data_IF_382454142789
#
_entry.id   IF_382454142789
#
_cell.length_a   1.000
_cell.length_b   1.000
_cell.length_c   1.000
_cell.angle_alpha   90.00
_cell.angle_beta   90.00
_cell.angle_gamma   90.00
#
_symmetry.space_group_name_H-M   'P 1'
#
loop_
_entity.id
_entity.type
_entity.pdbx_description
1 polymer ?
#
# COMPACT_ATOMS: atom_id res chain seq x y z
N UNK A 1 13.89 21.94 -10.57
CA UNK A 1 12.80 21.25 -10.49
C UNK A 1 13.30 19.53 -10.28
N UNK A 2 14.43 19.70 -9.43
CA UNK A 2 14.63 18.33 -9.42
C UNK A 2 14.46 17.81 -7.86
N UNK A 3 13.72 18.22 -7.04
CA UNK A 3 13.46 17.69 -5.47
C UNK A 3 12.07 17.23 -6.02
N UNK A 4 10.84 17.56 -6.45
CA UNK A 4 9.69 16.67 -6.52
C UNK A 4 10.07 15.03 -7.06
N UNK A 5 11.30 15.00 -7.56
CA UNK A 5 11.41 13.56 -8.10
C UNK A 5 11.83 12.39 -6.87
N UNK A 6 12.92 13.41 -6.02
CA UNK A 6 13.48 12.27 -4.90
C UNK A 6 12.16 12.20 -3.56
N UNK A 7 11.29 13.19 -3.75
CA UNK A 7 10.24 13.36 -2.18
C UNK A 7 9.45 12.32 -3.18
N UNK A 8 8.86 12.15 -3.93
CA UNK A 8 7.94 11.06 -4.69
C UNK A 8 8.28 9.50 -4.53
N UNK A 9 9.48 9.50 -5.16
CA UNK A 9 10.43 8.32 -4.91
C UNK A 9 10.68 7.86 -3.40
N UNK A 10 10.73 8.61 -2.30
CA UNK A 10 10.59 8.06 -1.08
C UNK A 10 9.29 7.78 -0.57
N UNK A 11 8.75 8.61 -0.99
CA UNK A 11 6.71 8.51 -0.46
C UNK A 11 6.84 6.94 -1.37
N UNK A 12 6.84 6.46 -2.85
CA UNK A 12 6.15 5.66 -2.80
C UNK A 12 7.11 4.56 -2.07
N UNK A 13 8.24 4.68 -1.99
CA UNK A 13 9.14 3.24 -0.97
C UNK A 13 8.85 3.68 0.08
N UNK A 14 8.27 4.19 0.88
CA UNK A 14 7.40 4.17 2.69
C UNK A 14 5.69 3.92 1.89
N UNK A 15 5.27 3.56 1.09
CA UNK A 15 4.38 3.42 0.78
C UNK A 15 4.44 1.88 0.58
N UNK A 16 4.94 1.42 -0.04
CA UNK A 16 5.59 0.23 -0.33
C UNK A 16 5.66 -0.87 0.73
N UNK A 17 6.64 -0.23 1.63
CA UNK A 17 6.96 -0.99 3.11
C UNK A 17 5.59 -0.84 3.85
N UNK A 18 4.72 0.25 4.20
CA UNK A 18 3.90 0.11 4.33
C UNK A 18 2.80 -1.06 4.30
N UNK A 19 2.81 -1.16 3.15
CA UNK A 19 1.82 -2.19 2.23
C UNK A 19 2.25 -3.68 2.70
N UNK A 20 3.61 -3.99 2.85
CA UNK A 20 4.27 -5.17 3.24
C UNK A 20 3.79 -5.70 4.17
N UNK A 21 4.27 -4.31 5.45
CA UNK A 21 3.87 -4.73 6.94
C UNK A 21 2.36 -5.35 6.99
N UNK A 22 1.50 -4.37 6.48
CA UNK A 22 -0.19 -4.73 6.27
C UNK A 22 -0.55 -6.15 6.23
N UNK A 23 0.04 -6.31 4.78
CA UNK A 23 -0.54 -7.53 4.37
C UNK A 23 0.52 -9.01 4.95
N UNK A 24 1.35 -8.18 5.89
CA UNK A 24 2.26 -9.28 6.80
C UNK A 24 1.29 -9.74 8.29
N UNK A 25 1.18 -8.64 8.47
CA UNK A 25 0.09 -8.37 9.92
C UNK A 25 -1.42 -9.17 9.93
N UNK A 26 -1.82 -8.98 8.20
CA UNK A 26 -2.93 -9.71 8.07
C UNK A 26 -2.94 -10.85 8.11
N UNK A 27 -1.80 -11.56 7.31
CA UNK A 27 -1.68 -13.42 7.33
C UNK A 27 -0.73 -14.03 8.82
N UNK A 28 -0.79 -13.02 9.53
CA UNK A 28 -0.27 -13.57 10.77
C UNK A 28 -1.41 -13.71 11.63
N UNK A 29 -2.32 -12.44 11.39
CA UNK A 29 -3.46 -12.67 11.97
C UNK A 29 -4.20 -13.65 12.70
N UNK A 30 -4.18 -14.71 13.56
CA UNK A 30 -4.62 -16.12 13.95
C UNK A 30 -6.06 -15.75 14.40
N UNK A 31 -6.74 -14.79 14.90
CA UNK A 31 -7.54 -14.28 14.95
C UNK A 31 -9.05 -13.89 13.94
N UNK A 32 -8.36 -13.96 12.52
CA UNK A 32 -9.13 -13.84 11.49
C UNK A 32 -9.61 -15.33 11.04
N UNK A 33 -10.18 -15.78 10.76
CA UNK A 33 -10.63 -16.20 9.38
C UNK A 33 -10.49 -16.22 8.06
N UNK A 34 -9.92 -17.07 7.14
CA UNK A 34 -9.61 -17.32 5.45
C UNK A 34 -10.31 -16.19 4.81
N UNK A 35 -11.60 -16.09 5.47
CA UNK A 35 -12.38 -15.48 4.53
C UNK A 35 -12.20 -13.87 4.67
N UNK A 36 -11.91 -13.43 6.06
CA UNK A 36 -11.92 -12.37 6.52
C UNK A 36 -10.33 -11.67 6.00
N UNK A 37 -9.39 -12.65 6.42
CA UNK A 37 -7.84 -12.80 5.66
C UNK A 37 -8.02 -12.40 4.11
N UNK A 38 -8.45 -12.91 3.61
CA UNK A 38 -8.88 -12.83 1.95
C UNK A 38 -9.68 -11.25 1.93
N UNK A 39 -10.55 -10.76 2.41
CA UNK A 39 -11.28 -9.63 2.11
C UNK A 39 -10.16 -8.30 2.53
N UNK A 40 -9.72 -8.50 3.95
CA UNK A 40 -8.72 -7.60 3.82
C UNK A 40 -7.63 -7.20 3.13
N UNK A 41 -7.12 -8.43 2.53
CA UNK A 41 -6.10 -8.55 1.65
C UNK A 41 -6.61 -7.39 0.12
N UNK A 42 -7.84 -8.09 -0.28
CA UNK A 42 -8.36 -7.31 -1.46
C UNK A 42 -8.30 -5.81 -1.57
N UNK A 43 -8.72 -5.49 0.27
CA UNK A 43 -8.99 -3.94 0.64
C UNK A 43 -7.61 -3.50 0.74
N UNK A 44 -6.74 -3.65 1.74
CA UNK A 44 -5.28 -3.00 1.70
C UNK A 44 -4.65 -2.94 0.01
N UNK A 45 -4.81 -4.12 -0.52
CA UNK A 45 -4.63 -4.05 -2.05
C UNK A 45 -5.00 -2.94 -3.01
N UNK A 46 -6.33 -2.43 -2.91
CA UNK A 46 -7.20 -1.34 -3.38
C UNK A 46 -6.59 -0.39 -2.46
N UNK A 47 -6.78 0.26 -1.97
CA UNK A 47 -5.94 1.02 -0.57
C UNK A 47 -4.56 1.58 -1.38
N UNK A 48 -3.33 0.41 -1.52
CA UNK A 48 -2.05 0.82 -1.86
C UNK A 48 -2.05 1.14 -3.57
N UNK A 49 -3.05 0.56 -4.11
CA UNK A 49 -2.80 0.74 -5.57
C UNK A 49 -3.86 2.59 -5.65
N UNK A 50 -4.80 2.53 -5.08
CA UNK A 50 -5.15 4.13 -4.96
C UNK A 50 -4.25 5.19 -4.44
N UNK A 51 -3.28 4.81 -3.28
CA UNK A 51 -2.21 5.59 -2.81
C UNK A 51 -1.15 5.78 -3.70
N UNK A 52 -0.82 4.73 -4.45
CA UNK A 52 0.38 4.44 -5.29
C UNK A 52 0.12 5.55 -6.43
N UNK A 53 -1.25 5.33 -7.17
CA UNK A 53 -1.80 6.26 -8.46
C UNK A 53 -1.88 7.52 -7.72
N UNK A 54 -2.37 8.36 -7.16
CA UNK A 54 -2.21 9.36 -6.40
C UNK A 54 -0.60 10.01 -5.99
N UNK A 55 0.35 9.11 -5.98
CA UNK A 55 1.53 9.46 -5.61
C UNK A 55 2.60 9.55 -6.83
N UNK A 56 2.31 8.76 -7.83
CA UNK A 56 2.39 8.78 -9.09
C UNK A 56 2.14 9.62 -9.88
N UNK A 57 1.00 10.63 -9.39
CA UNK A 57 -0.48 11.68 -9.77
C UNK A 57 -0.59 10.74 -10.86
N UNK A 58 -1.94 11.09 -10.95
CA UNK A 58 -2.88 11.23 -12.29
C UNK A 58 -2.26 12.28 -13.00
N UNK A 59 -1.80 11.79 -14.32
CA UNK A 59 -1.42 12.62 -15.29
C UNK A 59 -2.68 13.52 -15.59
N UNK A 60 -2.69 14.71 -15.27
CA UNK A 60 -3.77 15.31 -15.45
C UNK A 60 -2.94 17.25 -16.09
#
# INVERSE_FOLDING_TARGET
MQFHSKAKEQALMRLHVQHEIAVAGINKNEELTKEEQQKALKEELINFNQKKKGLQGSAF
#
